data_IF_815057549555
#
_entry.id   IF_815057549555
#
_cell.length_a   1.000
_cell.length_b   1.000
_cell.length_c   1.000
_cell.angle_alpha   90.00
_cell.angle_beta   90.00
_cell.angle_gamma   90.00
#
_symmetry.space_group_name_H-M   'P 1'
#
loop_
_entity.id
_entity.type
_entity.pdbx_description
1 polymer ?
#
# COMPACT_ATOMS: atom_id res chain seq x y z
N UNK A 1 -9.17 -21.35 4.34
CA UNK A 1 -8.18 -20.42 3.64
C UNK A 1 -7.18 -20.09 2.87
N UNK A 2 -6.56 -20.21 4.44
CA UNK A 2 -5.04 -19.83 4.65
C UNK A 2 -4.35 -21.25 3.20
N UNK A 3 -4.52 -22.25 3.51
CA UNK A 3 -4.15 -23.16 2.35
C UNK A 3 -4.46 -22.51 0.81
N UNK A 4 -5.81 -22.52 0.90
CA UNK A 4 -5.70 -21.68 -0.50
C UNK A 4 -4.68 -20.82 -0.93
N UNK A 5 -4.81 -19.85 0.02
CA UNK A 5 -4.19 -18.80 -0.10
C UNK A 5 -2.49 -18.73 -0.50
N UNK A 6 -1.56 -20.03 0.19
CA UNK A 6 -0.29 -20.41 -0.49
C UNK A 6 -0.42 -21.05 -2.09
N UNK A 7 -1.54 -21.63 -1.89
CA UNK A 7 -1.64 -22.68 -3.48
C UNK A 7 -2.05 -21.51 -4.82
N UNK A 8 -2.86 -20.80 -4.78
CA UNK A 8 -3.19 -19.70 -5.78
C UNK A 8 -2.40 -19.18 -5.86
N UNK A 9 -2.74 -18.48 -7.37
CA UNK A 9 -1.78 -17.30 -7.62
C UNK A 9 -2.14 -15.81 -7.42
N UNK A 10 -3.06 -15.67 -6.44
CA UNK A 10 -3.65 -14.28 -5.77
C UNK A 10 -4.88 -14.02 -6.58
N UNK A 11 -4.99 -12.49 -6.48
CA UNK A 11 -6.14 -12.06 -7.56
C UNK A 11 -7.65 -12.20 -7.18
N UNK A 12 -7.42 -12.21 -5.71
CA UNK A 12 -9.32 -12.31 -5.12
C UNK A 12 -8.85 -11.66 -3.50
N UNK A 13 -10.17 -11.66 -3.35
CA UNK A 13 -10.83 -10.52 -2.20
C UNK A 13 -10.67 -11.67 -1.02
N UNK A 14 -10.04 -11.77 0.32
CA UNK A 14 -9.75 -12.36 1.44
C UNK A 14 -10.67 -11.43 2.24
N UNK A 15 -12.44 -12.00 2.42
CA UNK A 15 -12.51 -11.23 3.44
C UNK A 15 -12.63 -11.92 5.03
N UNK A 16 -12.27 -11.06 5.81
CA UNK A 16 -11.63 -12.00 7.10
C UNK A 16 -12.15 -11.42 8.34
N UNK A 17 -12.43 -12.11 9.47
CA UNK A 17 -12.98 -11.46 10.59
C UNK A 17 -11.57 -10.50 11.11
N UNK A 18 -12.32 -9.77 12.30
CA UNK A 18 -11.01 -8.98 13.02
C UNK A 18 -10.00 -9.62 13.29
N UNK A 19 -9.88 -10.73 14.01
CA UNK A 19 -8.24 -11.12 14.44
C UNK A 19 -8.22 -12.03 13.33
N UNK A 20 -8.85 -12.77 12.72
CA UNK A 20 -8.25 -13.09 10.95
C UNK A 20 -7.39 -12.20 10.58
N UNK A 21 -7.95 -11.07 10.02
CA UNK A 21 -7.64 -9.77 9.39
C UNK A 21 -6.48 -9.08 9.47
N UNK A 22 -5.97 -9.58 10.84
CA UNK A 22 -5.05 -8.40 12.02
C UNK A 22 -3.65 -9.43 11.43
N UNK A 23 -4.04 -11.40 12.06
CA UNK A 23 -2.45 -11.64 11.66
C UNK A 23 -2.67 -12.21 9.95
N UNK A 24 -3.19 -12.23 9.62
CA UNK A 24 -3.12 -12.79 7.97
C UNK A 24 -2.70 -11.43 6.93
N UNK A 25 -3.00 -9.79 7.53
CA UNK A 25 -2.30 -9.37 6.68
C UNK A 25 -0.82 -8.78 6.73
N UNK A 26 -0.48 -9.40 8.03
CA UNK A 26 1.19 -9.09 8.37
C UNK A 26 1.84 -10.65 7.60
N UNK A 27 1.17 -11.39 7.94
CA UNK A 27 1.51 -12.64 6.66
C UNK A 27 1.54 -13.05 5.32
N UNK A 28 0.68 -12.24 5.70
CA UNK A 28 0.44 -11.84 3.40
C UNK A 28 1.71 -10.74 3.27
N UNK A 29 1.78 -9.76 4.16
CA UNK A 29 2.62 -8.29 3.46
C UNK A 29 4.39 -8.93 3.65
N UNK A 30 4.73 -9.58 4.73
CA UNK A 30 5.71 -10.60 4.46
C UNK A 30 5.91 -11.35 3.52
N UNK A 31 5.17 -12.14 2.98
CA UNK A 31 5.11 -12.73 1.57
C UNK A 31 5.40 -11.95 0.23
N UNK A 32 4.90 -11.29 0.41
CA UNK A 32 4.69 -10.35 -0.59
C UNK A 32 6.29 -9.04 -0.80
N UNK A 33 7.19 -9.39 0.18
CA UNK A 33 8.56 -8.72 0.56
C UNK A 33 8.70 -8.10 1.62
N UNK A 34 8.06 -6.74 1.44
CA UNK A 34 8.36 -5.92 2.90
C UNK A 34 7.09 -5.08 2.58
N UNK A 35 6.97 -4.95 4.26
CA UNK A 35 5.05 -3.82 4.62
C UNK A 35 5.79 -2.49 3.72
N UNK A 36 6.55 -2.23 3.13
CA UNK A 36 6.46 -1.08 2.61
C UNK A 36 6.29 -1.13 0.80
N UNK A 37 5.81 -2.47 0.86
CA UNK A 37 4.98 -2.37 -0.83
C UNK A 37 3.50 -2.53 -0.70
N UNK A 38 2.81 -2.75 0.62
CA UNK A 38 1.90 -3.24 0.57
C UNK A 38 0.92 -1.41 1.19
N UNK A 39 -0.28 -1.48 0.45
CA UNK A 39 -0.85 -0.30 0.57
C UNK A 39 -2.21 -0.51 1.76
N UNK A 40 -3.07 0.11 2.46
CA UNK A 40 -4.00 0.14 3.35
C UNK A 40 -5.28 1.19 2.37
N UNK A 41 -6.53 0.45 2.92
CA UNK A 41 -7.43 1.67 2.21
C UNK A 41 -8.64 0.73 2.86
N UNK A 42 -9.23 2.27 3.61
CA UNK A 42 -10.45 2.03 4.21
C UNK A 42 -11.72 2.64 3.50
N UNK A 43 -12.65 1.82 2.87
CA UNK A 43 -13.83 2.41 1.95
C UNK A 43 -15.20 2.04 2.69
N UNK A 44 -16.22 2.85 3.12
CA UNK A 44 -17.20 2.96 3.76
C UNK A 44 -18.33 2.16 2.78
N UNK A 45 -19.01 1.70 3.47
CA UNK A 45 -20.29 1.05 2.88
C UNK A 45 -20.58 1.75 1.98
N UNK A 46 -20.98 3.37 1.78
CA UNK A 46 -21.28 4.26 0.48
C UNK A 46 -20.67 4.00 -0.63
N UNK A 47 -19.75 3.07 -0.84
CA UNK A 47 -18.84 3.35 -1.70
C UNK A 47 -18.01 4.71 -2.43
N UNK A 48 -18.16 6.03 -1.19
CA UNK A 48 -17.82 7.14 -1.95
C UNK A 48 -16.74 7.42 -0.70
N UNK A 49 -16.84 7.35 0.34
CA UNK A 49 -16.18 7.48 1.44
C UNK A 49 -14.64 7.22 1.43
N UNK A 50 -13.57 7.04 1.19
CA UNK A 50 -12.33 6.61 1.21
C UNK A 50 -11.20 7.36 2.47
N UNK A 51 -10.19 6.26 2.91
CA UNK A 51 -9.68 6.90 3.53
C UNK A 51 -8.20 5.83 3.29
N UNK A 52 -6.88 6.07 2.73
CA UNK A 52 -5.61 5.48 2.21
C UNK A 52 -4.58 5.99 3.24
N UNK A 53 -4.30 5.32 3.63
CA UNK A 53 -2.73 4.86 4.16
C UNK A 53 -1.57 4.00 3.93
N UNK A 54 -0.33 4.06 4.22
CA UNK A 54 0.54 3.12 4.44
C UNK A 54 0.60 1.97 5.30
N UNK A 55 0.31 0.65 5.10
CA UNK A 55 0.37 -0.21 5.92
C UNK A 55 1.05 -0.49 6.93
N UNK A 56 2.18 0.22 7.11
CA UNK A 56 3.52 0.14 8.16
C UNK A 56 3.08 1.60 9.21
N UNK A 57 3.33 1.36 10.22
CA UNK A 57 3.85 2.70 11.28
C UNK A 57 4.72 3.09 11.09
N UNK A 58 4.99 4.38 11.89
CA UNK A 58 5.87 5.65 11.88
C UNK A 58 7.55 5.06 11.51
N UNK A 59 7.61 3.79 11.47
CA UNK A 59 9.03 3.55 11.49
C UNK A 59 10.03 3.90 12.49
N UNK A 60 9.47 3.75 13.97
CA UNK A 60 10.46 4.76 14.42
C UNK A 60 11.99 3.95 14.96
N UNK A 61 12.40 3.05 14.48
CA UNK A 61 13.67 2.65 14.38
C UNK A 61 14.49 3.80 13.75
N UNK A 62 13.87 3.96 12.70
CA UNK A 62 14.72 4.94 11.04
C UNK A 62 14.15 5.48 12.22
N UNK A 63 13.34 6.65 12.56
CA UNK A 63 13.29 8.28 13.16
C UNK A 63 14.57 8.22 13.87
N UNK A 64 14.96 7.42 15.12
CA UNK A 64 16.00 6.93 15.88
C UNK A 64 16.88 7.34 15.39
N UNK A 65 17.72 6.75 14.04
CA UNK A 65 18.98 7.11 13.52
C UNK A 65 18.79 8.28 12.65
N UNK A 66 17.76 8.80 11.95
CA UNK A 66 17.75 10.17 11.61
C UNK A 66 17.93 11.02 12.55
N UNK A 67 17.46 11.15 13.80
CA UNK A 67 17.58 11.93 15.17
C UNK A 67 18.79 11.84 15.31
N UNK A 68 20.03 10.73 15.29
CA UNK A 68 21.26 10.94 15.46
C UNK A 68 21.99 11.31 14.20
N UNK A 69 21.41 12.32 13.02
CA UNK A 69 22.55 12.46 11.60
C UNK A 69 22.53 10.97 11.23
N UNK A 70 22.50 9.91 10.99
CA UNK A 70 22.55 8.89 10.67
C UNK A 70 21.70 8.45 9.28
N UNK A 71 22.12 8.36 8.16
CA UNK A 71 21.76 7.60 6.71
C UNK A 71 20.61 6.62 7.28
N UNK A 72 19.46 6.71 6.76
CA UNK A 72 18.25 5.71 6.80
C UNK A 72 17.88 5.45 5.02
N UNK A 73 17.63 4.12 5.09
CA UNK A 73 17.12 3.92 3.92
C UNK A 73 15.30 3.25 4.12
N UNK A 74 14.53 3.98 4.46
CA UNK A 74 12.93 3.90 4.47
C UNK A 74 12.01 3.76 3.12
N UNK A 75 11.55 2.80 2.95
CA UNK A 75 11.08 2.39 1.94
C UNK A 75 9.92 3.09 1.95
N UNK A 76 9.60 4.49 0.93
CA UNK A 76 8.47 5.05 0.81
C UNK A 76 7.26 5.09 0.18
N UNK A 77 7.59 3.86 -1.31
CA UNK A 77 6.84 3.25 -2.31
C UNK A 77 5.15 3.35 -1.55
N UNK A 78 4.72 2.79 -0.13
CA UNK A 78 3.43 2.23 0.66
C UNK A 78 2.76 3.33 0.12
N UNK A 79 3.64 5.10 1.11
CA UNK A 79 3.58 6.06 1.35
C UNK A 79 3.39 6.95 0.35
N UNK A 80 3.95 6.71 -1.05
CA UNK A 80 3.29 7.16 -2.30
C UNK A 80 1.60 6.92 -2.78
N UNK A 81 1.96 5.51 -2.78
CA UNK A 81 1.03 5.00 -2.92
C UNK A 81 -0.58 5.43 -2.32
N UNK A 82 -0.43 5.63 -1.00
CA UNK A 82 -1.28 5.91 -0.19
C UNK A 82 -1.99 7.47 -0.93
N UNK A 83 -1.06 8.30 -1.67
CA UNK A 83 -1.19 9.69 -2.11
C UNK A 83 -2.17 9.07 -3.76
N UNK A 84 -1.56 7.90 -4.42
CA UNK A 84 -1.93 7.82 -5.73
C UNK A 84 -3.58 7.03 -5.36
N UNK A 85 -4.03 6.38 -4.69
CA UNK A 85 -4.93 5.85 -4.16
C UNK A 85 -6.04 6.78 -3.89
N UNK A 86 -5.58 7.61 -2.99
CA UNK A 86 -6.41 9.08 -3.28
C UNK A 86 -6.83 9.69 -3.77
N UNK A 87 -5.79 9.92 -4.54
CA UNK A 87 -6.14 10.91 -5.95
C UNK A 87 -7.07 10.40 -6.96
N UNK A 88 -6.83 8.80 -7.22
CA UNK A 88 -7.32 8.01 -7.98
C UNK A 88 -8.40 8.13 -7.70
N UNK A 89 -9.44 8.00 -6.27
CA UNK A 89 -10.70 8.07 -6.26
C UNK A 89 -11.04 8.96 -6.75
N UNK A 90 -10.56 10.45 -5.87
CA UNK A 90 -10.78 11.72 -6.02
C UNK A 90 -11.19 12.05 -7.71
N UNK A 91 -10.10 11.33 -8.04
CA UNK A 91 -10.54 11.95 -9.64
C UNK A 91 -11.62 10.66 -10.36
N UNK A 92 -12.28 9.39 -9.49
CA UNK A 92 -13.03 9.01 -10.12
C UNK A 92 -14.58 9.61 -9.57
N UNK A 93 -14.40 10.44 -8.51
CA UNK A 93 -15.44 10.87 -7.53
C UNK A 93 -15.63 12.15 -8.61
N UNK A 94 -14.91 13.07 -9.59
CA UNK A 94 -15.08 13.97 -10.23
C UNK A 94 -14.97 13.97 -11.93
N UNK A 95 -14.55 12.55 -11.72
CA UNK A 95 -14.58 12.05 -13.55
C UNK A 95 -13.25 12.91 -14.25
N UNK A 96 -12.85 12.94 -13.24
CA UNK A 96 -11.37 13.52 -13.69
C UNK A 96 -10.21 12.53 -14.11
N UNK A 97 -9.79 12.31 -15.77
CA UNK A 97 -9.45 11.29 -16.32
C UNK A 97 -8.04 11.78 -16.24
N UNK A 98 -7.82 12.57 -15.92
CA UNK A 98 -6.37 12.93 -16.17
C UNK A 98 -5.67 12.80 -15.11
N UNK A 99 -6.16 12.84 -13.90
CA UNK A 99 -6.18 12.82 -12.39
C UNK A 99 -5.72 11.23 -12.10
N UNK A 100 -6.20 10.51 -12.69
CA UNK A 100 -6.43 8.97 -12.68
C UNK A 100 -5.34 8.94 -13.34
N UNK A 101 -5.01 9.28 -14.49
CA UNK A 101 -3.76 9.25 -15.10
C UNK A 101 -2.47 9.40 -14.82
N UNK A 102 -2.42 10.55 -13.76
CA UNK A 102 -1.18 10.87 -13.23
C UNK A 102 -0.49 10.16 -12.27
N UNK A 103 -1.79 9.48 -11.84
CA UNK A 103 -2.37 8.96 -10.29
C UNK A 103 -1.55 7.45 -10.77
N UNK A 104 -2.07 6.62 -11.73
CA UNK A 104 -1.30 5.59 -11.95
C UNK A 104 -0.14 5.36 -13.17
N UNK A 105 0.63 6.29 -13.30
CA UNK A 105 1.68 6.93 -14.31
C UNK A 105 2.54 7.20 -13.18
N UNK A 106 2.30 7.61 -11.72
CA UNK A 106 3.13 7.83 -10.58
C UNK A 106 3.55 6.53 -10.03
N UNK A 107 2.67 5.55 -9.99
CA UNK A 107 2.58 3.86 -9.44
C UNK A 107 3.20 2.92 -10.61
N UNK A 108 3.01 3.41 -11.46
CA UNK A 108 4.07 2.33 -12.40
C UNK A 108 5.69 3.09 -12.20
N UNK A 109 5.78 4.38 -12.39
CA UNK A 109 6.95 4.80 -12.20
C UNK A 109 7.93 4.49 -10.86
N UNK A 110 7.27 4.31 -10.03
CA UNK A 110 7.49 3.68 -8.69
C UNK A 110 8.73 2.34 -8.95
N UNK A 111 7.16 0.91 -9.38
CA UNK A 111 7.27 0.22 -9.73
C UNK A 111 8.48 0.00 -10.51
N UNK A 112 8.73 0.52 -11.83
CA UNK A 112 9.68 0.80 -12.54
C UNK A 112 11.42 1.16 -12.56
N UNK A 113 11.31 1.87 -11.07
CA UNK A 113 12.22 2.52 -10.74
C UNK A 113 12.67 1.11 -10.01
N UNK A 114 12.08 0.22 -9.08
CA UNK A 114 12.79 -0.88 -8.18
C UNK A 114 13.34 -1.83 -9.12
N UNK A 115 12.06 -1.88 -10.69
CA UNK A 115 12.61 -2.81 -11.70
C UNK A 115 13.70 -3.16 -11.98
N UNK A 116 14.28 -1.73 -12.30
CA UNK A 116 15.48 -1.47 -12.99
C UNK A 116 16.84 -1.07 -11.45
N UNK A 117 16.59 -1.88 -10.26
CA UNK A 117 17.81 -1.60 -9.54
C UNK A 117 18.03 -0.55 -8.90
N UNK A 118 16.90 0.95 -9.08
CA UNK A 118 17.27 2.34 -8.78
C UNK A 118 16.21 2.56 -7.34
#
# INVERSE_FOLDING_TARGET
>A
MVACAMKWSGKYIWACKNYDGDVQSDTVAQGYGSLGLMTSVLLAPDGRTMEAEAAHGTVTRHFRMHQQGKETSTNPIASIFAWTRGLSHRGKLDNNDELIKFSNTLEKVCIDCVERGQ
#
